data_IF_187064637837
#
_entry.id   IF_187064637837
#
_cell.length_a   1.000
_cell.length_b   1.000
_cell.length_c   1.000
_cell.angle_alpha   90.00
_cell.angle_beta   90.00
_cell.angle_gamma   90.00
#
_symmetry.space_group_name_H-M   'P 1'
#
loop_
_entity.id
_entity.type
_entity.pdbx_description
1 polymer ?
#
# COMPACT_ATOMS: atom_id res chain seq x y z
N UNK A 1 -8.72 -19.65 -5.10
CA UNK A 1 -8.99 -20.13 -4.62
C UNK A 1 -9.27 -22.04 -4.35
N UNK A 2 -9.61 -22.76 -3.25
CA UNK A 2 -9.82 -24.15 -3.18
C UNK A 2 -11.36 -23.96 -3.15
N UNK A 3 -11.60 -25.14 -3.77
CA UNK A 3 -13.21 -25.37 -3.66
C UNK A 3 -13.91 -25.52 -2.14
N UNK A 4 -13.06 -25.85 -1.35
CA UNK A 4 -12.93 -25.99 -0.07
C UNK A 4 -13.79 -24.43 0.58
N UNK A 5 -12.65 -23.89 0.38
CA UNK A 5 -12.73 -22.31 0.82
C UNK A 5 -14.01 -21.53 0.06
N UNK A 6 -14.08 -22.06 -0.44
CA UNK A 6 -15.46 -21.18 -1.79
C UNK A 6 -16.72 -21.73 -0.94
N UNK A 7 -16.70 -23.21 -0.97
CA UNK A 7 -17.82 -23.63 0.00
C UNK A 7 -18.06 -22.91 1.14
N UNK A 8 -17.23 -22.87 1.95
CA UNK A 8 -16.97 -22.53 3.83
C UNK A 8 -17.80 -21.28 3.26
N UNK A 9 -17.02 -19.66 2.49
CA UNK A 9 -17.38 -18.65 2.07
C UNK A 9 -18.94 -18.46 1.91
N UNK A 10 -19.18 -18.96 0.61
CA UNK A 10 -20.75 -19.60 0.58
C UNK A 10 -21.86 -19.95 1.63
N UNK A 11 -21.37 -21.00 2.78
CA UNK A 11 -22.45 -21.04 3.88
C UNK A 11 -22.25 -19.32 4.47
N UNK A 12 -21.06 -18.99 4.61
CA UNK A 12 -20.59 -18.03 5.82
C UNK A 12 -21.39 -16.67 5.56
N UNK A 13 -22.04 -16.85 3.89
CA UNK A 13 -22.06 -15.45 3.59
C UNK A 13 -23.53 -15.69 2.42
N UNK A 14 -24.60 -16.70 2.86
CA UNK A 14 -25.39 -17.54 2.13
C UNK A 14 -26.76 -16.41 1.88
N UNK A 15 -26.93 -15.02 2.60
CA UNK A 15 -27.94 -14.28 2.15
C UNK A 15 -27.22 -12.96 1.00
N UNK A 16 -25.65 -13.20 0.67
CA UNK A 16 -24.95 -12.45 -0.14
C UNK A 16 -24.81 -12.36 -1.27
N UNK A 17 -24.63 -11.25 -2.32
CA UNK A 17 -24.44 -11.67 -3.62
C UNK A 17 -23.03 -12.15 -3.39
N UNK A 18 -23.03 -12.81 -3.99
CA UNK A 18 -21.15 -13.40 -4.31
C UNK A 18 -20.67 -13.24 -5.80
N UNK A 19 -20.05 -13.02 -6.34
CA UNK A 19 -19.41 -12.98 -6.94
C UNK A 19 -17.76 -12.95 -7.94
N UNK A 20 -17.97 -13.11 -8.66
CA UNK A 20 -15.91 -13.54 -9.05
C UNK A 20 -15.48 -12.06 -9.26
N UNK A 21 -14.38 -11.58 -9.16
CA UNK A 21 -13.47 -10.86 -8.97
C UNK A 21 -13.02 -10.72 -10.22
N UNK A 22 -13.60 -9.37 -10.92
CA UNK A 22 -12.82 -8.90 -12.38
C UNK A 22 -12.58 -7.48 -12.24
N UNK A 23 -11.95 -7.06 -12.25
CA UNK A 23 -11.28 -5.57 -12.46
C UNK A 23 -12.29 -4.86 -13.47
N UNK A 24 -13.27 -5.29 -14.13
CA UNK A 24 -14.32 -4.43 -14.80
C UNK A 24 -15.78 -4.54 -13.90
N UNK A 25 -15.54 -4.98 -12.69
CA UNK A 25 -16.57 -4.70 -12.11
C UNK A 25 -17.02 -3.36 -11.97
N UNK A 26 -18.55 -2.80 -11.56
CA UNK A 26 -18.82 -1.34 -11.24
C UNK A 26 -19.79 -2.13 -9.81
N UNK A 27 -18.86 -1.44 -8.50
CA UNK A 27 -19.17 -2.23 -7.37
C UNK A 27 -20.46 -1.52 -7.07
N UNK A 28 -20.61 -0.09 -7.40
CA UNK A 28 -21.39 0.78 -7.42
C UNK A 28 -23.23 0.10 -7.60
N UNK A 29 -23.21 -0.86 -8.82
CA UNK A 29 -24.16 -1.07 -9.02
C UNK A 29 -24.40 -2.58 -8.14
N UNK A 30 -23.47 -2.95 -7.74
CA UNK A 30 -23.43 -4.39 -6.83
C UNK A 30 -24.26 -3.99 -5.53
N UNK A 31 -24.26 -3.22 -4.69
CA UNK A 31 -23.86 -2.57 -3.31
C UNK A 31 -25.38 -2.08 -3.09
N UNK A 32 -26.06 -2.61 -2.41
CA UNK A 32 -27.55 -2.14 -1.82
C UNK A 32 -26.60 -0.88 -1.26
N UNK A 33 -27.39 0.03 -0.94
CA UNK A 33 -27.04 1.61 0.04
C UNK A 33 -26.92 1.43 1.31
N UNK A 34 -27.18 0.27 1.88
CA UNK A 34 -26.60 -0.11 3.75
C UNK A 34 -25.95 -1.25 3.82
N UNK A 35 -25.74 -1.74 2.27
CA UNK A 35 -24.52 -2.91 2.41
C UNK A 35 -23.39 -2.39 3.08
N UNK A 36 -22.89 -3.77 3.24
CA UNK A 36 -21.22 -4.00 3.34
C UNK A 36 -20.62 -4.72 1.91
N UNK A 37 -19.73 -4.67 2.59
CA UNK A 37 -18.35 -5.92 0.84
C UNK A 37 -17.75 -6.45 1.88
N UNK A 38 -17.70 -7.24 1.46
CA UNK A 38 -16.99 -8.38 1.53
C UNK A 38 -15.65 -9.09 0.73
N UNK A 39 -14.27 -8.53 0.49
CA UNK A 39 -13.21 -9.37 -0.13
C UNK A 39 -12.28 -10.49 0.33
N UNK A 40 -12.63 -11.50 -0.62
CA UNK A 40 -11.55 -12.74 -0.14
C UNK A 40 -11.02 -12.90 -1.47
N UNK A 41 -9.28 -12.27 -1.23
CA UNK A 41 -8.16 -11.90 -2.16
C UNK A 41 -7.07 -11.80 -1.16
N UNK A 42 -5.92 -11.31 -2.58
CA UNK A 42 -4.36 -11.01 -1.74
C UNK A 42 -4.60 -9.42 -1.75
N UNK A 43 -3.10 -9.02 -1.80
CA UNK A 43 -3.10 -7.52 -1.83
C UNK A 43 -3.72 -6.60 -3.18
N UNK A 44 -3.82 -7.13 -4.52
CA UNK A 44 -4.16 -6.51 -5.74
C UNK A 44 -5.55 -6.64 -5.90
N UNK A 45 -6.26 -7.55 -5.14
CA UNK A 45 -8.12 -7.54 -5.20
C UNK A 45 -8.24 -6.72 -4.20
N UNK A 46 -7.47 -6.65 -3.05
CA UNK A 46 -7.78 -6.07 -1.73
C UNK A 46 -8.09 -4.47 -1.92
N UNK A 47 -6.59 -4.43 -2.46
CA UNK A 47 -6.16 -2.79 -2.89
C UNK A 47 -7.20 -2.12 -3.94
N UNK A 48 -7.98 -3.21 -5.06
CA UNK A 48 -9.00 -2.72 -5.85
C UNK A 48 -10.23 -2.26 -5.43
N UNK A 49 -10.65 -2.91 -4.49
CA UNK A 49 -11.69 -2.84 -4.07
C UNK A 49 -11.58 -1.64 -2.83
N UNK A 50 -10.49 -1.46 -2.41
CA UNK A 50 -10.56 -0.72 -1.35
C UNK A 50 -10.38 1.10 -2.10
N UNK A 51 -9.90 1.07 -3.25
CA UNK A 51 -9.96 2.24 -4.14
C UNK A 51 -11.10 2.33 -4.20
N UNK A 52 -12.08 1.40 -5.14
CA UNK A 52 -13.38 1.68 -5.40
C UNK A 52 -14.34 1.87 -4.55
N UNK A 53 -13.94 1.70 -3.21
CA UNK A 53 -14.99 1.59 -1.52
C UNK A 53 -14.30 3.12 -1.03
N UNK A 54 -13.27 4.26 -1.34
CA UNK A 54 -12.96 5.20 -0.97
C UNK A 54 -13.93 6.11 -1.01
N UNK A 55 -13.84 6.93 -0.11
CA UNK A 55 -15.17 7.56 0.10
C UNK A 55 -16.45 7.22 0.13
N UNK A 56 -16.73 5.87 -0.01
CA UNK A 56 -17.77 5.66 0.30
C UNK A 56 -18.13 5.33 1.76
N UNK A 57 -19.66 5.09 2.56
CA UNK A 57 -20.26 4.94 3.44
C UNK A 57 -19.98 3.39 3.96
N UNK A 58 -20.10 2.37 2.68
CA UNK A 58 -19.93 1.27 2.75
C UNK A 58 -18.57 0.58 3.79
N UNK A 59 -19.36 -0.60 4.79
CA UNK A 59 -18.15 -1.02 5.62
C UNK A 59 -17.37 -2.34 4.70
N UNK A 60 -15.89 -2.97 4.86
CA UNK A 60 -15.46 -3.27 4.50
C UNK A 60 -14.94 -4.42 5.27
N UNK A 61 -15.24 -5.61 5.11
CA UNK A 61 -14.91 -6.82 4.87
C UNK A 61 -13.84 -7.54 4.49
N UNK A 62 -12.57 -8.32 4.74
CA UNK A 62 -11.52 -8.63 4.19
C UNK A 62 -10.83 -10.14 4.87
N UNK A 63 -10.85 -10.53 3.87
CA UNK A 63 -10.65 -12.09 4.15
C UNK A 63 -9.32 -12.21 3.17
N UNK A 64 -8.14 -12.48 4.09
CA UNK A 64 -6.80 -12.24 2.99
C UNK A 64 -6.32 -13.61 2.54
N UNK A 65 -6.36 -13.93 0.88
CA UNK A 65 -5.39 -15.03 0.55
C UNK A 65 -4.23 -14.97 -0.14
N UNK A 66 -4.02 -13.93 -0.03
CA UNK A 66 -2.57 -13.38 -0.96
C UNK A 66 -1.57 -14.01 0.15
N UNK A 67 -0.20 -13.78 -0.52
CA UNK A 67 1.00 -14.32 0.02
C UNK A 67 1.25 -13.18 1.06
N UNK A 68 1.91 -11.81 0.59
CA UNK A 68 1.58 -10.54 1.94
C UNK A 68 0.80 -10.03 3.04
N UNK A 69 -0.08 -9.64 2.28
CA UNK A 69 -1.28 -9.30 2.95
C UNK A 69 -1.00 -8.32 3.80
N UNK A 70 -0.23 -7.61 3.55
CA UNK A 70 0.44 -6.35 4.01
C UNK A 70 -0.98 -5.66 4.78
N UNK A 71 -1.32 -5.10 4.04
CA UNK A 71 -2.57 -3.63 4.89
C UNK A 71 -3.64 -4.57 5.21
N UNK A 72 -3.68 -5.43 5.60
CA UNK A 72 -4.82 -6.70 6.44
C UNK A 72 -3.92 -6.34 7.62
N UNK A 73 -2.67 -7.36 7.04
CA UNK A 73 -1.64 -7.24 8.61
C UNK A 73 -1.41 -5.67 9.70
N UNK A 74 -1.28 -4.97 8.83
CA UNK A 74 -1.09 -3.51 9.37
C UNK A 74 -2.27 -3.24 10.43
N UNK A 75 -3.19 -3.59 10.00
CA UNK A 75 -4.49 -3.80 10.50
C UNK A 75 -5.15 -4.40 11.43
N UNK A 76 -4.14 -5.57 11.91
CA UNK A 76 -4.18 -6.35 12.55
C UNK A 76 -5.57 -7.42 12.74
N UNK A 77 -5.55 -7.49 10.88
CA UNK A 77 -6.67 -8.42 10.41
C UNK A 77 -6.26 -9.79 10.88
N UNK A 78 -7.41 -10.87 11.16
CA UNK A 78 -6.77 -12.45 11.41
C UNK A 78 -6.49 -13.04 9.98
N UNK A 79 -5.53 -13.87 9.41
CA UNK A 79 -4.98 -14.43 8.81
C UNK A 79 -5.36 -15.80 8.05
N UNK A 80 -6.26 -16.31 8.87
CA UNK A 80 -7.11 -17.73 8.56
C UNK A 80 -8.31 -17.18 8.28
N UNK A 81 -9.26 -17.75 7.89
CA UNK A 81 -10.10 -17.81 6.74
C UNK A 81 -11.31 -17.61 7.90
N UNK A 82 -11.22 -18.49 9.35
CA UNK A 82 -12.66 -18.72 9.75
C UNK A 82 -12.44 -17.67 10.42
N UNK A 83 -11.31 -17.12 11.48
CA UNK A 83 -10.94 -16.26 12.16
C UNK A 83 -11.61 -15.17 11.68
N UNK A 84 -11.28 -14.75 9.95
CA UNK A 84 -11.70 -13.09 9.64
C UNK A 84 -13.01 -13.50 9.28
N UNK A 85 -14.01 -14.42 9.18
CA UNK A 85 -15.42 -14.51 8.88
C UNK A 85 -16.26 -14.63 9.90
N UNK A 86 -15.29 -14.40 11.18
CA UNK A 86 -15.98 -14.50 12.85
C UNK A 86 -15.78 -12.60 13.15
N UNK A 87 -15.01 -11.93 12.42
CA UNK A 87 -14.32 -10.52 12.58
C UNK A 87 -15.35 -9.93 11.60
N UNK A 88 -16.09 -10.67 10.67
CA UNK A 88 -16.50 -9.57 9.64
C UNK A 88 -18.03 -10.01 10.24
N UNK A 89 -18.45 -10.80 10.94
CA UNK A 89 -20.21 -10.59 11.49
C UNK A 89 -19.62 -9.96 12.80
N UNK A 90 -18.38 -10.52 14.04
CA UNK A 90 -18.96 -9.45 15.18
C UNK A 90 -18.79 -8.34 15.45
N UNK A 91 -17.41 -7.92 14.54
CA UNK A 91 -16.61 -6.73 14.65
C UNK A 91 -17.26 -5.35 14.77
N UNK A 92 -16.80 -4.51 14.58
CA UNK A 92 -17.22 -3.03 13.66
C UNK A 92 -16.38 -2.52 12.86
N UNK A 93 -17.12 -1.38 12.30
CA UNK A 93 -16.46 -0.84 11.09
C UNK A 93 -15.88 0.13 12.09
N UNK A 94 -14.39 0.22 11.38
CA UNK A 94 -12.87 1.27 11.94
C UNK A 94 -12.87 2.12 10.66
N UNK A 95 -12.89 3.71 10.82
CA UNK A 95 -12.67 4.00 9.70
C UNK A 95 -10.69 4.29 9.60
N UNK A 96 -10.41 4.40 8.32
CA UNK A 96 -9.00 3.82 7.82
C UNK A 96 -8.68 5.05 7.24
N UNK A 97 -7.39 5.34 7.26
CA UNK A 97 -6.55 6.50 6.23
C UNK A 97 -6.03 5.87 5.28
N UNK A 98 -6.28 6.26 3.71
CA UNK A 98 -5.60 6.21 2.92
C UNK A 98 -4.47 6.86 2.35
N UNK A 99 -3.79 6.63 1.72
CA UNK A 99 -2.91 8.01 1.00
C UNK A 99 -3.60 8.24 -0.58
N UNK A 100 -2.84 9.49 -1.13
CA UNK A 100 -3.17 9.61 -2.04
C UNK A 100 -1.71 10.56 -2.63
N UNK A 101 -1.47 10.14 -3.90
CA UNK A 101 -0.36 10.46 -4.57
C UNK A 101 -0.94 11.21 -6.27
N UNK A 102 -0.66 12.88 -6.30
CA UNK A 102 -0.84 13.01 -7.53
C UNK A 102 -2.83 12.08 -8.07
N UNK A 103 -3.91 12.28 -7.37
CA UNK A 103 -4.98 11.73 -7.51
C UNK A 103 -5.24 10.02 -7.24
N UNK A 104 -3.81 9.60 -7.44
CA UNK A 104 -4.10 7.79 -7.47
C UNK A 104 -4.12 7.54 -5.80
N UNK A 105 -5.46 6.81 -5.24
CA UNK A 105 -4.88 6.13 -3.85
C UNK A 105 -4.05 5.13 -4.06
N UNK A 106 -3.15 4.99 -2.93
CA UNK A 106 -2.26 3.80 -2.18
C UNK A 106 -2.81 3.22 -0.65
N UNK A 107 -2.77 2.00 -1.25
CA UNK A 107 -3.06 1.63 0.89
C UNK A 107 -1.65 1.32 1.99
N UNK A 108 -0.74 0.95 0.67
CA UNK A 108 0.47 0.52 1.67
C UNK A 108 1.86 2.17 1.55
N UNK A 109 2.47 2.26 0.44
CA UNK A 109 3.73 3.52 0.50
C UNK A 109 2.78 3.92 -0.96
N UNK A 110 3.32 5.37 -1.07
CA UNK A 110 4.07 5.58 -2.32
C UNK A 110 5.35 6.30 -1.51
N UNK A 111 6.28 6.46 -3.08
CA UNK A 111 7.10 6.53 -3.39
C UNK A 111 7.96 6.93 -4.47
N UNK A 112 9.26 7.83 -4.33
CA UNK A 112 9.99 8.76 -5.05
C UNK A 112 11.19 8.08 -5.07
N UNK A 113 11.76 7.97 -6.63
CA UNK A 113 13.29 7.44 -6.71
C UNK A 113 13.60 5.77 -6.47
N UNK A 114 14.28 5.45 -6.08
CA UNK A 114 15.11 4.17 -6.22
C UNK A 114 14.02 2.78 -5.26
N UNK A 115 13.57 3.67 -3.94
CA UNK A 115 12.92 2.31 -3.49
C UNK A 115 11.51 2.18 -4.54
N UNK A 116 10.94 3.38 -4.70
CA UNK A 116 9.79 2.65 -5.84
C UNK A 116 9.93 1.58 -6.58
N UNK A 117 10.96 2.40 -7.61
CA UNK A 117 11.56 1.16 -8.25
C UNK A 117 11.82 -0.28 -7.89
N UNK A 118 12.41 -0.34 -7.02
CA UNK A 118 12.89 -1.56 -6.59
C UNK A 118 11.46 -2.70 -6.01
N UNK A 119 10.78 -1.70 -5.80
CA UNK A 119 9.25 -2.53 -5.35
C UNK A 119 8.52 -2.88 -7.07
N UNK A 120 8.50 -1.82 -8.23
CA UNK A 120 8.17 -2.51 -9.20
C UNK A 120 8.78 -3.58 -9.98
N UNK A 121 10.41 -3.31 -9.84
CA UNK A 121 10.93 -4.82 -10.18
C UNK A 121 10.55 -5.99 -9.31
N UNK A 122 10.44 -6.12 -8.47
CA UNK A 122 9.97 -7.48 -7.43
C UNK A 122 8.31 -7.78 -7.87
N UNK A 123 7.69 -6.87 -7.94
CA UNK A 123 6.29 -7.62 -8.98
C UNK A 123 6.32 -7.52 -10.00
N UNK A 124 7.06 -7.06 -10.86
CA UNK A 124 7.37 -7.30 -12.49
C UNK A 124 8.30 -8.81 -12.57
N UNK A 125 9.02 -9.16 -11.83
CA UNK A 125 9.33 -10.38 -11.88
C UNK A 125 8.67 -11.38 -11.35
N UNK A 126 7.57 -11.30 -10.46
CA UNK A 126 6.43 -12.13 -10.25
C UNK A 126 5.66 -12.40 -11.15
N UNK A 127 5.28 -11.51 -11.95
CA UNK A 127 4.26 -11.23 -13.27
C UNK A 127 5.18 -11.81 -14.29
N UNK A 128 5.86 -12.15 -14.55
CA UNK A 128 6.84 -12.93 -15.31
C UNK A 128 6.91 -11.99 -16.79
N UNK A 129 6.53 -10.38 -16.60
CA UNK A 129 6.48 -9.58 -17.63
C UNK A 129 8.23 -9.03 -18.08
N UNK A 130 8.45 -9.58 -18.69
CA UNK A 130 10.01 -9.85 -19.38
C UNK A 130 9.87 -8.17 -19.85
N UNK A 131 9.41 -7.76 -20.28
CA UNK A 131 9.59 -6.20 -21.13
C UNK A 131 9.64 -4.90 -20.08
N UNK A 132 8.74 -5.29 -19.48
CA UNK A 132 8.92 -3.86 -18.16
C UNK A 132 10.00 -4.06 -17.14
N UNK A 133 10.05 -5.83 -16.53
CA UNK A 133 10.52 -6.29 -16.41
C UNK A 133 12.45 -5.59 -16.44
N UNK A 134 12.88 -5.92 -17.88
CA UNK A 134 14.46 -5.01 -18.14
C UNK A 134 14.27 -3.77 -18.07
N UNK A 135 13.11 -3.14 -18.35
CA UNK A 135 13.12 -1.45 -18.33
C UNK A 135 13.64 -1.16 -16.68
N UNK A 136 12.77 -1.58 -15.99
CA UNK A 136 12.61 -1.38 -14.52
C UNK A 136 14.21 -1.49 -13.88
N UNK A 137 14.70 -2.94 -14.17
CA UNK A 137 16.23 -3.20 -13.99
C UNK A 137 16.82 -2.04 -14.41
N UNK A 138 17.05 -1.80 -15.77
CA UNK A 138 17.57 -0.62 -16.68
C UNK A 138 17.58 0.68 -15.45
N UNK A 139 16.60 1.47 -15.34
CA UNK A 139 16.15 2.51 -14.72
C UNK A 139 16.53 2.42 -13.13
N UNK A 140 16.47 1.58 -12.18
CA UNK A 140 17.33 0.83 -11.17
C UNK A 140 18.79 1.18 -11.33
N UNK A 141 19.44 0.48 -12.13
CA UNK A 141 21.08 0.27 -12.15
C UNK A 141 21.39 2.24 -12.33
N UNK A 142 20.94 2.65 -13.42
CA UNK A 142 20.65 4.36 -13.68
C UNK A 142 20.19 5.62 -12.76
N UNK A 143 19.60 4.83 -11.09
CA UNK A 143 19.17 5.57 -10.23
C UNK A 143 20.19 6.22 -9.57
N UNK A 144 20.21 7.77 -9.53
CA UNK A 144 20.82 8.60 -8.90
C UNK A 144 20.33 9.80 -7.75
N UNK A 145 20.83 10.06 -6.85
CA UNK A 145 20.72 10.94 -5.75
C UNK A 145 19.92 12.30 -6.57
N UNK A 146 19.16 12.82 -6.50
CA UNK A 146 18.54 13.96 -6.84
C UNK A 146 18.29 14.88 -5.39
N UNK A 147 18.22 16.06 -5.79
CA UNK A 147 17.67 17.17 -5.12
C UNK A 147 16.10 17.49 -4.47
N UNK A 148 15.70 17.71 -3.30
CA UNK A 148 14.11 17.62 -3.14
C UNK A 148 13.88 18.69 -2.55
N UNK A 149 12.66 19.52 -2.71
CA UNK A 149 12.03 20.63 -2.11
C UNK A 149 10.89 19.68 -1.03
N UNK A 150 10.59 20.38 -0.40
CA UNK A 150 9.38 19.58 0.51
C UNK A 150 9.11 20.93 0.94
N UNK A 151 7.38 21.43 1.01
CA UNK A 151 6.56 22.14 1.36
C UNK A 151 5.06 21.66 1.72
N UNK A 152 4.34 22.41 2.91
CA UNK A 152 3.21 21.72 3.41
C UNK A 152 3.60 21.82 4.73
N UNK A 153 3.14 20.59 5.24
CA UNK A 153 3.30 20.00 6.74
C UNK A 153 4.38 20.24 7.34
N UNK A 154 5.29 20.04 5.76
CA UNK A 154 6.73 19.67 6.29
C UNK A 154 7.21 20.99 5.37
N UNK A 155 8.34 21.50 5.87
CA UNK A 155 9.25 22.52 4.96
C UNK A 155 10.42 22.40 4.70
N UNK A 156 11.56 21.98 4.01
CA UNK A 156 12.77 21.16 3.81
C UNK A 156 13.45 21.16 2.38
N UNK A 157 14.46 20.69 2.49
CA UNK A 157 15.45 20.66 0.92
C UNK A 157 16.34 19.75 1.46
N UNK A 158 16.93 19.04 0.37
CA UNK A 158 18.30 18.12 0.64
C UNK A 158 18.49 17.19 -0.51
N UNK A 159 18.96 16.07 -0.21
CA UNK A 159 19.41 14.82 -1.44
C UNK A 159 19.16 14.20 -1.17
N UNK A 160 18.45 13.03 -1.43
CA UNK A 160 17.70 11.71 -1.71
C UNK A 160 18.27 10.92 -2.68
N UNK A 161 18.15 9.37 -2.58
CA UNK A 161 18.25 8.29 -3.51
C UNK A 161 16.50 7.99 -3.16
N UNK A 162 15.87 8.34 -2.38
CA UNK A 162 14.65 7.82 -2.58
C UNK A 162 13.76 8.90 -1.33
N UNK A 163 12.30 8.95 -1.59
CA UNK A 163 11.39 9.73 -0.42
C UNK A 163 10.58 8.47 -0.56
N UNK A 164 9.89 8.03 0.82
CA UNK A 164 8.99 6.97 1.25
C UNK A 164 7.55 7.76 1.76
N UNK A 165 7.01 7.64 1.26
CA UNK A 165 5.39 8.03 1.90
C UNK A 165 4.58 6.75 2.36
N UNK A 166 4.96 6.55 3.70
CA UNK A 166 4.02 4.98 4.43
C UNK A 166 2.73 5.41 5.04
N UNK A 167 1.88 4.30 4.45
CA UNK A 167 0.94 4.43 5.24
C UNK A 167 0.30 3.46 6.11
N UNK A 168 1.50 1.97 5.99
CA UNK A 168 1.82 0.94 6.88
C UNK A 168 2.97 0.91 7.56
N UNK A 169 3.31 -0.25 8.46
CA UNK A 169 4.39 -0.29 8.87
C UNK A 169 5.34 -1.05 8.05
N UNK A 170 5.12 -1.83 6.98
CA UNK A 170 5.61 -2.60 5.97
C UNK A 170 4.61 -2.52 4.51
N UNK A 171 5.83 -2.75 3.24
CA UNK A 171 5.65 -2.61 1.81
C UNK A 171 5.98 -4.03 1.18
N UNK A 172 5.60 -4.42 0.56
CA UNK A 172 5.81 -5.73 -0.66
C UNK A 172 6.29 -6.72 -0.07
N UNK A 173 7.51 -7.36 -0.38
CA UNK A 173 8.01 -8.53 0.69
C UNK A 173 7.95 -8.13 2.21
N UNK A 174 6.91 -7.12 2.82
CA UNK A 174 7.36 -6.81 4.30
C UNK A 174 8.82 -6.24 5.09
N UNK A 175 8.94 -5.41 3.59
CA UNK A 175 9.78 -4.25 4.06
C UNK A 175 9.91 -3.50 5.01
N UNK A 176 10.22 -3.21 5.99
CA UNK A 176 9.75 -2.09 7.48
C UNK A 176 10.35 -0.41 6.65
N UNK A 177 8.75 -0.16 6.57
CA UNK A 177 9.00 1.61 6.20
C UNK A 177 8.53 2.57 7.12
N UNK A 178 8.37 2.03 8.25
CA UNK A 178 7.31 3.09 9.21
C UNK A 178 7.11 2.06 10.32
N UNK A 179 6.71 3.14 11.32
CA UNK A 179 5.58 2.04 12.45
C UNK A 179 3.81 2.71 12.42
N UNK A 180 3.96 3.18 11.70
CA UNK A 180 2.78 3.48 11.27
C UNK A 180 1.43 2.13 10.79
N UNK A 181 0.03 2.61 11.66
CA UNK A 181 -1.16 1.99 11.42
C UNK A 181 -1.95 2.59 9.86
N UNK A 182 -2.64 1.96 9.47
CA UNK A 182 -3.76 3.30 8.98
C UNK A 182 -5.23 3.32 9.40
N UNK A 183 -5.12 3.25 10.88
CA UNK A 183 -5.63 3.61 11.26
C UNK A 183 -5.39 5.27 11.82
N UNK A 184 -4.14 5.46 11.89
CA UNK A 184 -3.86 6.59 12.51
C UNK A 184 -3.72 7.79 11.17
N UNK A 185 -3.87 8.91 11.68
CA UNK A 185 -4.86 9.90 10.94
C UNK A 185 -3.70 10.94 10.16
N UNK A 186 -2.61 10.60 10.04
CA UNK A 186 -1.57 10.60 9.12
C UNK A 186 -0.62 9.76 8.10
N UNK A 187 0.42 10.42 7.21
CA UNK A 187 1.01 9.45 6.52
C UNK A 187 2.86 9.69 7.10
N UNK A 188 3.40 8.90 6.88
CA UNK A 188 4.84 8.78 7.50
C UNK A 188 6.14 8.98 6.32
N UNK A 189 6.27 9.86 6.53
CA UNK A 189 7.86 10.23 5.44
C UNK A 189 9.47 9.77 5.83
N UNK A 190 10.07 9.03 5.16
CA UNK A 190 11.03 8.53 5.11
C UNK A 190 11.89 8.98 4.09
N UNK A 191 13.10 9.84 4.64
CA UNK A 191 14.29 10.40 3.63
C UNK A 191 15.08 9.22 3.65
N UNK A 192 15.93 8.80 2.63
CA UNK A 192 17.05 7.47 2.53
C UNK A 192 18.18 8.44 1.74
N UNK A 193 18.57 8.91 2.42
CA UNK A 193 19.71 10.21 1.96
C UNK A 193 20.83 9.87 1.85
N UNK A 194 21.46 8.46 2.72
CA UNK A 194 22.61 7.79 2.63
C UNK A 194 22.54 6.60 2.38
N UNK A 195 22.28 5.83 1.65
CA UNK A 195 21.77 4.24 1.49
C UNK A 195 22.16 4.19 0.16
N UNK A 196 23.03 3.29 -0.50
CA UNK A 196 23.96 2.88 -1.49
C UNK A 196 22.91 2.17 -2.04
N UNK A 197 22.97 2.18 -4.03
CA UNK A 197 21.94 1.08 -4.53
C UNK A 197 22.01 0.03 -3.85
N UNK A 198 23.36 -0.45 -3.73
CA UNK A 198 23.42 -2.15 -3.19
C UNK A 198 22.47 -2.49 -1.93
N UNK A 199 22.58 -1.32 -1.19
CA UNK A 199 22.03 -1.74 -0.13
C UNK A 199 20.35 -1.47 -0.06
N UNK A 200 19.82 -0.92 -0.73
CA UNK A 200 18.40 -0.71 -1.06
C UNK A 200 18.11 -2.06 -1.99
N UNK A 201 18.40 -2.56 -3.45
CA UNK A 201 18.60 -3.22 -3.70
C UNK A 201 18.36 -4.71 -2.88
N UNK A 202 19.69 -4.75 -2.24
CA UNK A 202 19.86 -5.91 -1.00
C UNK A 202 18.29 -5.76 -0.63
N UNK A 203 17.98 -5.36 0.25
CA UNK A 203 16.72 -5.41 1.03
C UNK A 203 15.30 -5.55 0.26
N UNK A 204 15.25 -4.98 -0.85
CA UNK A 204 14.10 -5.35 -1.82
C UNK A 204 14.35 -6.53 -2.17
N UNK A 205 15.49 -7.44 -2.73
CA UNK A 205 15.43 -9.02 -3.36
C UNK A 205 15.59 -9.92 -2.12
N UNK A 206 16.32 -9.57 -0.97
CA UNK A 206 15.94 -10.33 0.13
C UNK A 206 15.04 -10.81 0.52
N UNK A 207 14.16 -9.46 0.44
CA UNK A 207 12.56 -9.59 1.55
C UNK A 207 13.43 -9.80 3.24
N UNK A 208 14.73 -9.74 3.45
CA UNK A 208 15.26 -9.92 4.75
C UNK A 208 14.84 -8.39 5.32
N UNK A 209 14.22 -8.64 6.50
CA UNK A 209 14.06 -8.73 7.75
C UNK A 209 14.98 -8.88 8.44
N UNK A 210 16.27 -7.95 8.28
CA UNK A 210 17.00 -7.89 9.28
C UNK A 210 16.09 -7.40 10.77
N UNK A 211 15.81 -9.09 11.47
CA UNK A 211 15.20 -8.30 12.77
C UNK A 211 16.55 -7.64 13.98
N UNK A 212 17.05 -6.35 13.25
CA UNK A 212 17.49 -5.14 14.12
C UNK A 212 17.03 -4.27 14.22
N UNK A 213 17.30 -3.13 15.16
CA UNK A 213 16.86 -1.88 15.62
C UNK A 213 17.29 -0.52 14.74
N UNK A 214 16.28 0.00 14.32
CA UNK A 214 17.01 1.06 12.93
C UNK A 214 18.49 1.15 12.81
N UNK A 215 19.04 0.66 11.85
CA UNK A 215 20.22 1.36 11.69
C UNK A 215 20.29 2.60 11.40
N UNK A 216 21.54 3.15 12.55
CA UNK A 216 21.63 4.74 12.31
C UNK A 216 21.47 5.53 11.17
N UNK A 217 21.13 5.21 10.32
CA UNK A 217 21.28 5.68 8.99
C UNK A 217 19.92 5.97 7.99
N UNK A 218 18.83 5.60 8.92
CA UNK A 218 17.29 5.76 8.18
C UNK A 218 16.97 6.57 8.57
N UNK A 219 17.08 8.05 8.33
CA UNK A 219 16.49 9.16 8.15
C UNK A 219 15.44 9.30 8.78
N UNK A 220 15.28 10.48 9.85
CA UNK A 220 14.08 11.11 10.66
C UNK A 220 12.55 10.76 9.61
N UNK A 221 11.90 10.22 10.78
CA UNK A 221 10.69 9.98 10.34
C UNK A 221 9.54 11.05 10.35
N UNK A 222 8.97 11.57 9.41
CA UNK A 222 8.30 12.97 9.64
C UNK A 222 6.59 12.67 9.56
N UNK A 223 5.96 12.29 10.33
CA UNK A 223 4.35 12.74 10.22
C UNK A 223 3.87 13.45 9.45
N UNK A 224 2.84 13.81 8.54
CA UNK A 224 2.22 14.97 8.00
C UNK A 224 0.86 14.34 7.26
N UNK A 225 -0.16 15.58 6.67
CA UNK A 225 -0.83 15.04 6.23
C UNK A 225 -1.42 15.68 4.66
N UNK A 226 -0.60 16.78 4.46
CA UNK A 226 -0.03 16.99 3.79
C UNK A 226 0.89 17.80 3.14
N UNK A 227 1.61 17.23 2.08
CA UNK A 227 2.90 17.33 1.49
C UNK A 227 3.15 17.64 0.20
N UNK A 228 3.61 18.74 -0.86
CA UNK A 228 4.63 19.22 -1.90
C UNK A 228 5.84 18.65 -2.18
N UNK A 229 6.36 18.46 -3.00
CA UNK A 229 7.55 17.28 -3.44
C UNK A 229 7.99 17.68 -4.88
N UNK A 230 8.85 18.80 -5.00
CA UNK A 230 9.53 18.89 -6.06
C UNK A 230 10.99 18.04 -6.10
N UNK A 231 11.93 18.19 -7.48
CA UNK A 231 13.20 17.44 -7.73
C UNK A 231 13.51 18.16 -8.84
N UNK A 232 15.00 17.90 -8.76
CA UNK A 232 15.90 17.93 -9.55
C UNK A 232 16.52 16.97 -9.73
N UNK A 233 16.86 16.17 -10.97
CA UNK A 233 16.07 16.21 -11.90
C UNK A 233 14.60 15.60 -11.45
N UNK A 234 13.22 15.70 -12.37
CA UNK A 234 12.13 15.77 -12.77
C UNK A 234 11.94 14.10 -12.11
N UNK A 235 11.94 13.21 -10.92
CA UNK A 235 11.75 11.83 -10.68
C UNK A 235 10.87 10.85 -10.53
N UNK A 236 10.57 9.49 -11.14
CA UNK A 236 9.49 8.58 -10.98
C UNK A 236 8.67 8.78 -9.84
N UNK A 237 7.63 8.93 -9.70
CA UNK A 237 6.73 8.66 -8.40
C UNK A 237 5.91 7.39 -8.81
N UNK A 238 6.25 6.59 -7.83
CA UNK A 238 5.29 5.33 -7.35
C UNK A 238 3.76 5.28 -6.56
N UNK A 239 2.75 4.44 -6.83
CA UNK A 239 1.60 4.86 -5.90
C UNK A 239 1.75 3.07 -5.38
N UNK A 240 1.63 2.45 -4.33
CA UNK A 240 2.44 0.85 -4.35
C UNK A 240 3.16 0.32 -5.22
N UNK A 241 2.82 -0.84 -6.44
CA UNK A 241 3.57 -0.96 -7.20
C UNK A 241 3.24 -0.69 -8.31
N UNK A 242 2.00 0.75 -8.79
CA UNK A 242 2.12 1.15 -10.02
C UNK A 242 3.11 3.04 -10.24
N UNK A 243 3.52 2.84 -11.19
CA UNK A 243 4.11 4.16 -11.61
C UNK A 243 3.32 4.81 -11.55
N UNK A 244 2.77 6.25 -11.10
CA UNK A 244 1.95 7.04 -11.38
C UNK A 244 2.56 8.78 -11.79
N UNK A 245 3.51 8.70 -12.21
CA UNK A 245 4.07 9.80 -12.90
C UNK A 245 5.56 10.36 -12.99
N UNK A 246 5.40 11.34 -12.79
CA UNK A 246 6.62 12.04 -12.18
C UNK A 246 6.73 13.47 -11.27
N UNK A 247 7.31 13.76 -10.40
CA UNK A 247 7.77 15.02 -9.34
C UNK A 247 7.45 16.06 -10.78
N UNK A 248 6.77 17.40 -10.18
CA UNK A 248 6.35 17.55 -8.74
C UNK A 248 5.11 16.52 -8.21
N UNK A 249 4.77 16.36 -7.24
CA UNK A 249 3.79 15.22 -6.67
C UNK A 249 3.33 15.78 -5.47
N UNK A 250 2.23 15.97 -5.16
CA UNK A 250 1.38 16.21 -3.88
C UNK A 250 0.83 15.06 -3.47
N UNK A 251 1.31 14.82 -2.02
CA UNK A 251 0.92 13.61 -1.38
C UNK A 251 -0.12 14.29 0.06
N UNK A 252 -0.89 13.18 -0.05
CA UNK A 252 -1.91 13.64 1.20
C UNK A 252 -2.84 12.26 1.62
N UNK A 253 -3.08 12.40 2.79
CA UNK A 253 -3.52 11.26 3.82
C UNK A 253 -5.10 11.53 3.61
N UNK A 254 -5.77 10.92 3.50
CA UNK A 254 -7.71 10.76 3.25
C UNK A 254 -7.91 9.71 4.71
N UNK A 255 -8.11 10.95 5.39
CA UNK A 255 -8.46 10.26 6.47
C UNK A 255 -9.66 9.96 6.36
N UNK A 256 -10.27 9.04 7.35
CA UNK A 256 -11.45 7.84 7.33
C UNK A 256 -12.15 7.59 5.56
N UNK A 257 -11.02 7.52 4.91
CA UNK A 257 -11.46 7.10 3.47
C UNK A 257 -12.11 6.04 3.36
N UNK A 258 -12.03 5.05 4.19
CA UNK A 258 -12.63 3.68 3.86
C UNK A 258 -13.09 3.25 5.75
N UNK A 259 -14.06 2.12 5.54
CA UNK A 259 -14.35 1.55 6.83
C UNK A 259 -14.24 0.62 6.64
N UNK A 260 -12.89 -0.34 7.90
CA UNK A 260 -13.01 -1.89 7.49
C UNK A 260 -13.75 -2.20 8.59
N UNK A 261 -13.71 -3.45 8.76
CA UNK A 261 -14.13 -3.88 9.87
C UNK A 261 -13.24 -4.75 10.41
N UNK A 262 -13.10 -4.68 11.65
CA UNK A 262 -12.09 -5.10 12.53
C UNK A 262 -12.79 -5.45 13.75
N UNK A 263 -11.68 -6.08 14.54
CA UNK A 263 -11.99 -6.52 16.25
C UNK A 263 -12.41 -6.17 17.01
N UNK A 264 -13.03 -5.83 18.00
CA UNK A 264 -13.79 -5.47 18.77
C UNK A 264 -12.53 -4.61 19.63
#
# INVERSE_FOLDING_TARGET
MTPQIEAKLRRAFASSLIVEFDPKLDLEKLISPRGRVVVAGGDGTVGWVVRNLAETKHPLGIISMGTFNNFAKSLQLPTTVDAAIRVIHNGRPRPITLGRVNGRIFLEAAAIGLFGMSIAVGESAKERAFGTFAEEVRHLAEARPFKYELSGDINGSGSAMSLVFANTSSVGSQMPVGDKTPADPYLELSVHAGATRTDIVKRVLTGTVLSKPRPSGLGQVFRFRKLEVTTKPRVRVYADNERVGRTPATITAEVSAVKVIVNR
#
